data_IF_720586727541
#
_entry.id   IF_720586727541
#
_cell.length_a   1.000
_cell.length_b   1.000
_cell.length_c   1.000
_cell.angle_alpha   90.00
_cell.angle_beta   90.00
_cell.angle_gamma   90.00
#
_symmetry.space_group_name_H-M   'P 1'
#
loop_
_entity.id
_entity.type
_entity.pdbx_description
1 polymer ?
#
# COMPACT_ATOMS: atom_id res chain seq x y z
N UNK A 1 3.57 -12.67 8.07
CA UNK A 1 4.98 -12.96 8.65
C UNK A 1 4.94 -14.12 9.66
N UNK A 2 6.44 -14.98 9.75
CA UNK A 2 6.20 -15.59 10.82
C UNK A 2 6.23 -15.28 12.11
N UNK A 3 6.19 -13.86 12.16
CA UNK A 3 5.72 -13.15 13.82
C UNK A 3 4.39 -13.13 13.84
N UNK A 4 3.44 -13.25 12.82
CA UNK A 4 1.53 -13.06 12.82
C UNK A 4 1.76 -12.06 12.45
N UNK A 5 2.26 -11.23 11.78
CA UNK A 5 2.08 -9.74 11.38
C UNK A 5 1.30 -10.02 9.83
N UNK A 6 0.04 -9.36 9.45
CA UNK A 6 -0.69 -9.64 8.19
C UNK A 6 0.15 -8.42 7.50
N UNK A 7 0.75 -7.96 6.41
CA UNK A 7 0.88 -6.91 5.79
C UNK A 7 0.77 -7.02 4.27
N UNK A 8 0.34 -5.55 4.05
CA UNK A 8 -0.18 -4.99 2.52
C UNK A 8 1.13 -5.31 1.79
N UNK A 9 1.59 -5.86 0.38
CA UNK A 9 2.35 -5.38 -0.39
C UNK A 9 1.68 -4.68 -1.79
N UNK A 10 3.36 -3.74 -1.98
CA UNK A 10 3.23 -3.56 -2.80
C UNK A 10 4.05 -3.47 -3.94
N UNK A 11 4.67 -4.72 -5.07
CA UNK A 11 5.47 -5.03 -5.90
C UNK A 11 5.50 -3.99 -7.34
N UNK A 12 6.39 -3.43 -7.08
CA UNK A 12 6.87 -2.71 -8.24
C UNK A 12 8.50 -3.27 -8.93
N UNK A 13 8.80 -3.39 -10.17
CA UNK A 13 9.45 -3.66 -10.63
C UNK A 13 10.37 -2.64 -11.95
N UNK A 14 10.22 -1.10 -11.61
CA UNK A 14 10.54 -0.12 -12.31
C UNK A 14 11.65 -0.26 -11.80
N UNK A 15 12.71 0.41 -12.71
CA UNK A 15 14.53 0.68 -13.14
C UNK A 15 14.82 1.49 -11.70
N UNK A 16 14.05 2.57 -11.28
CA UNK A 16 14.58 3.44 -10.63
C UNK A 16 14.02 3.13 -8.95
N UNK A 17 13.38 1.76 -8.86
CA UNK A 17 13.65 1.72 -7.56
C UNK A 17 12.05 1.93 -6.60
N UNK A 18 12.11 2.20 -5.56
CA UNK A 18 10.68 2.58 -4.61
C UNK A 18 11.13 3.76 -4.64
N UNK A 19 10.01 4.73 -4.61
CA UNK A 19 9.89 5.86 -4.03
C UNK A 19 8.85 6.35 -2.64
N UNK A 20 9.17 7.28 -1.97
CA UNK A 20 8.29 7.40 -0.85
C UNK A 20 6.94 7.68 -1.16
N UNK A 21 6.32 7.92 -2.71
CA UNK A 21 5.22 8.10 -2.53
C UNK A 21 4.50 7.09 -2.66
N UNK A 22 5.06 5.80 -2.78
CA UNK A 22 4.47 4.23 -2.62
C UNK A 22 3.49 3.84 -1.03
N UNK A 23 4.30 4.45 -0.32
CA UNK A 23 3.38 4.79 0.72
C UNK A 23 2.38 5.04 1.06
N UNK A 24 1.81 6.01 -0.10
CA UNK A 24 0.32 6.28 -0.15
C UNK A 24 -0.46 5.38 -0.51
N UNK A 25 -0.27 4.43 -1.87
CA UNK A 25 -1.21 3.73 -2.04
C UNK A 25 -1.40 2.10 -1.19
N UNK A 26 -0.14 1.74 -0.40
CA UNK A 26 -0.47 1.13 0.52
C UNK A 26 -1.40 1.51 1.88
N UNK A 27 -1.37 2.88 1.71
CA UNK A 27 -1.78 3.31 3.34
C UNK A 27 -3.08 3.01 2.85
N UNK A 28 -3.61 3.56 1.45
CA UNK A 28 -5.13 3.72 0.80
C UNK A 28 -6.12 2.59 1.04
N UNK A 29 -5.72 1.16 0.63
CA UNK A 29 -5.50 -0.05 0.63
C UNK A 29 -5.28 -0.52 1.99
N UNK A 30 -4.51 -0.43 2.85
CA UNK A 30 -4.56 -0.63 4.07
C UNK A 30 -5.73 -0.08 5.25
N UNK A 31 -6.01 0.69 4.43
CA UNK A 31 -7.41 1.98 5.24
C UNK A 31 -8.75 1.48 4.24
N UNK A 32 -8.81 0.94 3.36
CA UNK A 32 -10.09 0.82 2.67
C UNK A 32 -11.36 -0.08 3.74
N UNK A 33 -12.51 0.35 3.23
CA UNK A 33 -13.38 -0.13 4.59
C UNK A 33 -13.61 -2.11 3.60
N UNK A 34 -13.64 -1.93 2.24
CA UNK A 34 -13.60 -3.40 1.56
C UNK A 34 -12.44 -3.52 0.21
N UNK A 35 -12.40 -4.83 0.17
CA UNK A 35 -11.98 -5.17 -0.89
C UNK A 35 -12.94 -6.45 -2.10
N UNK A 36 -12.59 -5.92 -3.14
CA UNK A 36 -13.07 -7.10 -3.98
C UNK A 36 -12.35 -8.50 -4.13
N UNK A 37 -13.39 -9.65 -3.75
CA UNK A 37 -12.71 -10.86 -3.95
C UNK A 37 -13.11 -10.96 -5.51
N UNK A 38 -12.24 -12.76 -6.06
CA UNK A 38 -12.01 -13.27 -6.77
C UNK A 38 -13.72 -13.23 -7.63
N UNK A 39 -14.77 -12.84 -7.35
CA UNK A 39 -16.47 -13.04 -7.82
C UNK A 39 -16.78 -11.44 -8.26
N UNK A 40 -16.22 -10.56 -7.51
CA UNK A 40 -16.27 -9.20 -7.67
C UNK A 40 -17.20 -8.73 -6.40
N UNK A 41 -17.19 -9.45 -5.00
CA UNK A 41 -18.22 -9.46 -4.22
C UNK A 41 -17.11 -8.51 -3.10
N UNK A 42 -17.54 -7.45 -3.30
CA UNK A 42 -17.30 -6.67 -1.95
C UNK A 42 -17.32 -7.69 0.23
N UNK A 43 -15.92 -7.65 0.34
CA UNK A 43 -15.17 -8.67 1.58
C UNK A 43 -14.84 -7.48 2.41
N UNK A 44 -14.76 -7.85 3.80
CA UNK A 44 -14.37 -6.55 4.81
C UNK A 44 -12.84 -6.52 4.87
N UNK A 45 -12.59 -5.59 4.57
CA UNK A 45 -10.79 -5.28 4.70
C UNK A 45 -10.15 -6.15 6.21
N UNK A 46 -9.41 -6.75 6.26
CA UNK A 46 -9.38 -7.64 7.07
C UNK A 46 -7.99 -6.90 8.12
N UNK A 47 -7.71 -6.78 9.43
CA UNK A 47 -7.14 -5.64 9.66
C UNK A 47 -4.86 -5.95 9.38
N UNK A 48 -4.83 -5.14 9.10
CA UNK A 48 -3.16 -4.83 8.24
C UNK A 48 -2.61 -3.88 8.98
N UNK A 49 -1.46 -4.78 9.54
CA UNK A 49 -0.16 -4.53 10.78
C UNK A 49 0.75 -3.52 10.06
N UNK A 50 1.01 -3.56 8.54
CA UNK A 50 1.89 -2.49 7.71
C UNK A 50 2.07 -2.42 6.38
N UNK A 51 2.66 -1.69 6.11
CA UNK A 51 3.14 -1.86 4.88
C UNK A 51 4.24 -2.57 3.91
N UNK A 52 4.26 -3.02 2.81
CA UNK A 52 5.93 -3.77 2.46
C UNK A 52 6.20 -3.13 1.02
N UNK A 53 6.75 -2.52 0.73
CA UNK A 53 6.80 -2.36 -0.81
C UNK A 53 8.27 -3.08 -0.82
N UNK A 54 7.98 -3.65 -2.15
CA UNK A 54 9.01 -4.93 -3.09
C UNK A 54 9.26 -4.22 -4.37
N UNK A 55 10.61 -4.09 -4.02
CA UNK A 55 11.18 -4.34 -5.49
C UNK A 55 11.90 -5.00 -5.85
N UNK A 56 10.94 -5.60 -6.75
CA UNK A 56 12.39 -6.72 -8.32
C UNK A 56 12.64 -6.62 -8.96
N UNK A 57 13.61 -7.06 -9.18
CA UNK A 57 14.45 -6.75 -9.97
C UNK A 57 14.97 -8.55 -10.75
N UNK A 58 15.66 -8.40 -12.08
CA UNK A 58 16.07 -9.88 -12.51
C UNK A 58 17.11 -10.82 -12.00
N UNK A 59 17.48 -9.96 -11.15
CA UNK A 59 18.92 -10.58 -10.02
C UNK A 59 18.48 -10.48 -8.36
N UNK A 60 17.05 -10.26 -8.39
CA UNK A 60 16.93 -10.65 -6.63
C UNK A 60 15.41 -9.54 -6.49
N UNK A 61 15.41 -9.01 -4.72
CA UNK A 61 14.58 -7.76 -4.39
C UNK A 61 15.25 -7.31 -3.44
N UNK A 62 14.52 -6.20 -2.94
CA UNK A 62 14.48 -5.51 -2.00
C UNK A 62 13.03 -5.08 -1.53
N UNK A 63 13.35 -5.14 0.10
CA UNK A 63 11.87 -4.39 0.36
C UNK A 63 12.02 -3.12 1.93
N UNK A 64 10.83 -2.36 1.47
CA UNK A 64 10.53 -1.02 2.03
C UNK A 64 9.53 -1.11 2.81
N UNK A 65 9.94 -1.64 4.50
CA UNK A 65 8.84 -1.27 5.18
C UNK A 65 8.40 0.10 5.82
N UNK A 66 6.38 0.28 5.86
CA UNK A 66 6.15 1.31 5.66
C UNK A 66 5.46 0.73 7.26
N UNK A 67 5.57 1.62 8.33
CA UNK A 67 5.27 1.57 9.85
C UNK A 67 3.85 2.20 10.01
N UNK A 68 4.40 3.41 9.46
CA UNK A 68 3.33 4.08 9.62
C UNK A 68 2.24 4.35 8.89
N UNK A 69 1.76 3.29 8.88
CA UNK A 69 0.56 3.60 7.82
C UNK A 69 -0.82 4.47 8.18
N UNK A 70 -0.92 5.08 9.41
CA UNK A 70 -1.74 5.72 9.51
C UNK A 70 -1.84 7.77 9.17
N UNK A 71 -0.27 7.69 9.44
CA UNK A 71 0.24 9.02 8.80
C UNK A 71 0.85 9.51 7.35
N UNK A 72 0.82 7.90 6.49
CA UNK A 72 0.87 7.69 4.92
C UNK A 72 -0.67 8.03 4.52
N UNK A 73 -1.58 7.47 5.28
CA UNK A 73 -2.96 7.49 4.97
C UNK A 73 -3.44 9.35 4.96
N UNK A 74 -3.52 10.05 6.19
CA UNK A 74 -3.55 11.37 6.30
C UNK A 74 -2.96 12.15 5.20
N UNK A 75 -1.69 11.65 4.50
CA UNK A 75 -1.38 12.61 3.22
C UNK A 75 -1.79 12.08 2.21
N UNK A 76 -2.16 10.99 1.84
CA UNK A 76 -2.82 10.06 0.92
C UNK A 76 -4.88 10.58 0.62
N UNK A 77 -4.91 11.15 1.88
CA UNK A 77 -6.63 12.03 2.14
C UNK A 77 -5.99 13.65 1.57
N UNK A 78 -4.87 13.92 1.73
CA UNK A 78 -5.14 15.28 1.53
C UNK A 78 -4.53 15.31 -0.21
N UNK A 79 -3.74 14.71 -0.58
CA UNK A 79 -3.58 14.66 -2.22
C UNK A 79 -4.59 14.04 -2.89
N UNK A 80 -5.88 13.36 -1.90
CA UNK A 80 -6.82 12.65 -2.82
C UNK A 80 -7.89 13.95 -3.09
N UNK A 81 -7.71 14.92 -2.19
CA UNK A 81 -8.64 16.07 -1.71
C UNK A 81 -8.07 17.32 -2.94
N UNK A 82 -7.03 17.86 -2.68
CA UNK A 82 -6.43 18.43 -3.59
C UNK A 82 -6.41 17.56 -5.61
N UNK A 83 -6.60 16.58 -5.35
CA UNK A 83 -6.66 15.85 -7.08
C UNK A 83 -8.14 16.02 -7.54
N UNK A 84 -9.40 15.80 -6.66
CA UNK A 84 -10.88 16.24 -7.17
C UNK A 84 -10.65 18.14 -7.07
N UNK A 85 -10.32 18.65 -6.24
CA UNK A 85 -10.75 20.02 -6.38
C UNK A 85 -9.77 20.64 -8.07
N UNK A 86 -9.08 20.12 -8.41
CA UNK A 86 -7.80 20.55 -9.41
C UNK A 86 -8.50 20.26 -10.60
N UNK A 87 -10.11 19.36 -10.69
CA UNK A 87 -10.92 19.13 -11.76
C UNK A 87 -12.06 20.03 -12.48
#
# INVERSE_FOLDING_TARGET
>A
MPDGRRLICDYKSGRSGIWGETALPLAAYARAEVYLDEHGIEQPLPHVDGGLAVWLRADGYDTDLVEDLDGAFQVFKHVAHVARAAR
#
